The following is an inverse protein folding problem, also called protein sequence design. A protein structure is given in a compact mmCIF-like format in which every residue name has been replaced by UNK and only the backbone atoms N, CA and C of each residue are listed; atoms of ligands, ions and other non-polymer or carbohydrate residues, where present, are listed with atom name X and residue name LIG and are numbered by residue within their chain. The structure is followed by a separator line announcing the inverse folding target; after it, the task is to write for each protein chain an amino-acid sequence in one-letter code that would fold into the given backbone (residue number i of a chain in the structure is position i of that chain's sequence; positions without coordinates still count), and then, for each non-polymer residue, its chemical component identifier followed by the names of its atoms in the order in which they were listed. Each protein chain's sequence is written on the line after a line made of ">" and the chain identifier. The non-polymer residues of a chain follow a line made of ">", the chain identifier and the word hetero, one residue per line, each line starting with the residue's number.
data_IF_664841039171
#
_entry.id   IF_664841039171
#
_cell.length_a   1.000
_cell.length_b   1.000
_cell.length_c   1.000
_cell.angle_alpha   90.00
_cell.angle_beta   90.00
_cell.angle_gamma   90.00
#
_symmetry.space_group_name_H-M   'P 1'
#
loop_
_entity.id
_entity.type
_entity.pdbx_description
1 polymer ?
#
# COMPACT_ATOMS: atom_id res chain seq x y z
N UNK A 1 2.12 25.09 -5.13
CA UNK A 1 3.65 24.87 -6.53
C UNK A 1 4.98 24.80 -5.43
N UNK A 2 5.68 23.83 -6.01
CA UNK A 2 7.23 24.19 -5.71
C UNK A 2 7.86 25.11 -6.51
N UNK A 3 8.91 25.75 -5.71
CA UNK A 3 9.11 27.04 -6.53
C UNK A 3 11.05 25.86 -7.02
N UNK A 4 11.33 26.39 -7.90
CA UNK A 4 12.77 26.09 -8.27
C UNK A 4 13.94 25.76 -7.15
N UNK A 5 14.22 24.38 -7.18
CA UNK A 5 15.29 23.89 -5.50
C UNK A 5 14.23 23.91 -4.74
N UNK A 6 13.10 23.75 -4.67
CA UNK A 6 11.84 23.35 -3.61
C UNK A 6 11.99 21.74 -3.37
N UNK A 7 11.87 21.17 -2.13
CA UNK A 7 11.84 19.98 -1.57
C UNK A 7 10.38 19.43 -1.48
N UNK A 8 10.12 18.31 -1.99
CA UNK A 8 9.10 17.43 -2.35
C UNK A 8 9.06 15.82 -1.52
N UNK A 9 8.90 15.57 -0.45
CA UNK A 9 8.34 14.46 0.15
C UNK A 9 7.07 13.65 0.39
N UNK A 10 7.37 12.37 0.04
CA UNK A 10 6.43 11.42 -0.42
C UNK A 10 6.45 10.69 0.34
N UNK A 11 5.40 9.45 1.17
CA UNK A 11 5.27 8.36 1.56
C UNK A 11 3.92 7.67 1.20
N UNK A 12 4.30 6.80 0.63
CA UNK A 12 2.56 6.06 0.39
C UNK A 12 3.49 4.63 0.18
N UNK A 13 1.94 4.03 -0.01
CA UNK A 13 1.82 2.51 -0.24
C UNK A 13 2.18 2.44 -1.65
N UNK A 14 3.11 1.52 -2.05
CA UNK A 14 3.51 0.87 -3.40
C UNK A 14 2.95 -0.46 -3.37
N UNK A 15 3.56 -0.81 -4.72
CA UNK A 15 2.86 -1.85 -5.33
C UNK A 15 4.03 -2.90 -5.59
N UNK A 16 4.18 -4.23 -5.01
CA UNK A 16 5.04 -4.78 -5.93
C UNK A 16 5.26 -4.93 -7.50
N UNK A 17 6.16 -5.55 -8.22
CA UNK A 17 6.56 -6.03 -9.46
C UNK A 17 5.10 -6.25 -10.10
N UNK A 18 5.45 -8.09 -9.09
CA UNK A 18 4.54 -8.93 -9.47
C UNK A 18 3.21 -8.26 -9.73
N UNK A 19 2.77 -9.32 -11.11
CA UNK A 19 0.96 -8.50 -11.58
C UNK A 19 -0.24 -9.17 -10.79
N UNK A 20 0.18 -10.53 -10.21
CA UNK A 20 -0.69 -10.87 -8.82
C UNK A 20 -0.45 -10.13 -7.37
N UNK A 21 0.66 -9.96 -6.94
CA UNK A 21 0.74 -9.22 -5.81
C UNK A 21 0.35 -7.89 -5.59
N UNK A 22 0.73 -7.26 -7.05
CA UNK A 22 0.25 -5.73 -7.89
C UNK A 22 -1.43 -5.80 -7.15
N UNK A 23 -1.90 -6.95 -7.87
CA UNK A 23 -3.59 -6.62 -8.14
C UNK A 23 -4.02 -7.36 -6.91
N UNK A 24 -3.66 -7.95 -6.04
CA UNK A 24 -4.06 -8.29 -4.25
C UNK A 24 -4.17 -6.77 -3.53
N UNK A 25 -2.97 -6.70 -3.89
CA UNK A 25 -2.10 -5.31 -2.99
C UNK A 25 -3.69 -4.23 -2.93
N UNK A 26 -3.55 -3.24 -4.70
CA UNK A 26 -5.05 -2.74 -4.88
C UNK A 26 -5.96 -2.67 -4.86
N UNK A 27 -6.20 -4.20 -4.76
CA UNK A 27 -7.84 -4.89 -4.80
C UNK A 27 -8.12 -4.51 -2.97
N UNK A 28 -7.00 -4.89 -2.08
CA UNK A 28 -7.45 -4.76 -0.56
C UNK A 28 -7.46 -3.17 -0.08
N UNK A 29 -6.63 -2.76 -0.92
CA UNK A 29 -6.68 -0.97 -0.32
C UNK A 29 -7.66 -0.33 -0.66
N UNK A 30 -7.89 -0.74 -2.05
CA UNK A 30 -9.38 -0.01 -2.76
C UNK A 30 -10.73 -0.65 -1.65
N UNK A 31 -10.33 -1.80 -1.38
CA UNK A 31 -11.89 -2.44 -0.56
C UNK A 31 -12.32 -1.55 1.09
N UNK A 32 -10.73 -1.49 1.56
CA UNK A 32 -10.69 -0.66 2.46
C UNK A 32 -11.27 0.61 2.57
N UNK A 33 -10.95 1.24 1.41
CA UNK A 33 -10.99 2.54 0.52
C UNK A 33 -11.51 2.90 -0.21
N UNK A 34 -12.78 3.51 -0.49
CA UNK A 34 -12.99 3.34 -2.04
C UNK A 34 -12.57 4.56 -3.00
N UNK A 35 -12.12 5.74 -1.88
CA UNK A 35 -11.14 6.58 -2.76
C UNK A 35 -9.91 6.30 -2.44
N UNK A 36 -9.49 5.30 -2.67
CA UNK A 36 -8.16 5.11 -2.68
C UNK A 36 -7.55 5.12 -4.45
N UNK A 37 -6.69 5.43 -5.06
CA UNK A 37 -6.39 5.58 -6.18
C UNK A 37 -5.73 4.10 -6.47
N UNK A 38 -4.58 3.70 -7.21
CA UNK A 38 -4.10 2.59 -7.53
C UNK A 38 -2.33 2.98 -6.83
N UNK A 39 -2.33 1.62 -5.78
CA UNK A 39 -0.89 2.16 -5.56
C UNK A 39 0.12 1.78 -6.30
N UNK A 40 1.22 2.51 -6.17
CA UNK A 40 1.53 2.72 -8.12
C UNK A 40 3.56 1.45 -7.12
N UNK A 41 4.14 0.92 -8.50
CA UNK A 41 5.33 0.45 -8.40
C UNK A 41 6.58 1.48 -8.48
N UNK A 42 7.46 1.16 -8.02
CA UNK A 42 8.54 2.00 -8.12
C UNK A 42 8.41 2.84 -9.13
N UNK A 43 8.60 1.93 -9.97
CA UNK A 43 9.08 2.76 -11.20
C UNK A 43 7.88 3.52 -11.58
N UNK A 44 6.81 3.25 -11.74
CA UNK A 44 5.49 4.56 -11.89
C UNK A 44 5.82 5.69 -11.01
N UNK A 45 5.86 5.73 -9.66
CA UNK A 45 6.23 6.63 -8.67
C UNK A 45 7.73 7.55 -8.92
N UNK A 46 8.55 6.89 -10.04
CA UNK A 46 9.72 7.72 -10.18
C UNK A 46 9.21 8.39 -11.49
N UNK A 47 8.39 7.82 -12.39
CA UNK A 47 8.01 8.38 -13.33
C UNK A 47 7.26 9.41 -13.36
N UNK A 48 6.15 9.14 -12.32
CA UNK A 48 5.26 10.83 -11.50
C UNK A 48 6.32 11.78 -11.54
N UNK A 49 7.35 11.52 -10.48
CA UNK A 49 8.49 13.02 -10.12
C UNK A 49 8.99 13.12 -11.19
N UNK A 50 9.46 12.57 -12.22
CA UNK A 50 10.06 13.11 -13.26
C UNK A 50 9.24 13.94 -14.14
N UNK A 51 8.17 13.62 -14.38
CA UNK A 51 6.92 13.75 -15.00
C UNK A 51 5.77 15.50 -14.72
N UNK A 52 6.32 15.48 -13.72
CA UNK A 52 6.13 16.93 -12.70
C UNK A 52 7.65 17.37 -12.48
N UNK A 53 8.52 17.38 -12.82
CA UNK A 53 9.25 18.03 -12.69
C UNK A 53 10.58 18.09 -11.73
N UNK A 54 10.38 16.98 -11.02
CA UNK A 54 11.00 16.99 -9.89
C UNK A 54 12.29 15.77 -10.05
N UNK A 55 13.44 15.95 -9.86
CA UNK A 55 14.95 14.95 -9.35
C UNK A 55 14.79 14.41 -8.00
N UNK A 56 14.79 13.45 -8.56
CA UNK A 56 14.74 12.44 -7.65
C UNK A 56 15.88 12.13 -6.92
N UNK A 57 16.10 12.79 -5.54
CA UNK A 57 17.18 12.62 -4.82
C UNK A 57 17.53 11.65 -3.72
N UNK A 58 16.23 11.17 -3.34
CA UNK A 58 16.48 9.55 -2.53
C UNK A 58 15.42 9.18 -2.24
N UNK A 59 15.08 7.37 -2.09
CA UNK A 59 14.50 6.76 -2.02
C UNK A 59 14.51 5.79 -1.21
N UNK A 60 13.79 5.16 -0.36
CA UNK A 60 13.85 4.11 0.28
C UNK A 60 12.50 3.17 0.40
N UNK A 61 12.72 2.25 0.44
CA UNK A 61 11.85 1.10 0.48
C UNK A 61 11.47 0.58 1.90
N UNK A 62 10.42 0.45 2.85
CA UNK A 62 10.06 -0.26 4.21
C UNK A 62 8.76 -0.85 3.98
N UNK A 63 8.62 -1.52 4.82
CA UNK A 63 7.56 -2.86 5.44
C UNK A 63 6.68 -1.83 6.48
N UNK A 64 5.21 -1.97 6.13
CA UNK A 64 4.38 -1.81 7.24
C UNK A 64 3.55 -2.47 7.55
N UNK A 65 3.40 -2.88 9.08
CA UNK A 65 2.22 -4.10 9.11
C UNK A 65 1.63 -3.39 9.64
N UNK A 66 0.05 -3.69 9.28
CA UNK A 66 -1.34 -3.47 9.73
C UNK A 66 -1.92 -4.31 10.06
N UNK A 67 -2.60 -3.59 11.66
CA UNK A 67 -3.18 -4.35 12.40
C UNK A 67 -4.83 -4.53 12.08
N UNK A 68 -5.24 -5.46 11.41
CA UNK A 68 -6.47 -5.41 10.53
C UNK A 68 -7.95 -4.55 11.58
N UNK A 69 -7.94 -5.19 12.50
CA UNK A 69 -8.89 -4.15 13.12
C UNK A 69 -8.79 -2.77 13.03
N UNK A 70 -7.89 -2.20 13.57
CA UNK A 70 -7.15 -0.41 13.63
C UNK A 70 -7.22 -0.28 12.45
N UNK A 71 -6.61 -0.94 11.46
CA UNK A 71 -6.89 -0.28 9.98
C UNK A 71 -8.00 -0.26 9.58
N UNK A 72 -8.92 -1.43 9.54
CA UNK A 72 -10.33 -1.11 8.98
C UNK A 72 -11.17 0.04 9.85
N UNK A 73 -11.30 -0.10 11.03
CA UNK A 73 -11.85 1.17 11.65
C UNK A 73 -11.39 2.43 11.34
N UNK A 74 -10.08 2.51 11.03
CA UNK A 74 -9.82 4.50 10.36
C UNK A 74 -10.67 4.87 8.87
N UNK A 75 -10.59 3.80 8.41
CA UNK A 75 -11.34 3.78 6.89
C UNK A 75 -13.00 3.79 7.50
N UNK A 76 -13.22 3.39 8.50
CA UNK A 76 -14.90 3.37 8.83
C UNK A 76 -15.44 2.57 8.06
N UNK A 77 -14.82 1.27 8.06
CA UNK A 77 -15.41 0.12 7.07
C UNK A 77 -16.36 -0.41 7.71
N UNK A 78 -17.78 -0.55 6.84
CA UNK A 78 -19.02 -1.70 7.55
C UNK A 78 -18.52 -2.98 8.38
N UNK A 79 -19.22 -3.27 9.09
CA UNK A 79 -18.76 -5.23 9.65
C UNK A 79 -19.08 -6.36 8.31
N UNK A 80 -20.28 -5.47 7.52
CA UNK A 80 -20.30 -6.49 6.77
C UNK A 80 -18.90 -7.09 5.23
N UNK A 81 -18.72 -5.07 5.33
CA UNK A 81 -17.49 -5.16 4.44
C UNK A 81 -15.99 -5.59 4.95
N UNK A 82 -15.87 -5.92 6.12
CA UNK A 82 -14.34 -6.04 6.73
C UNK A 82 -14.76 -7.21 6.82
N UNK A 83 -16.11 -8.06 7.30
CA UNK A 83 -15.71 -10.08 6.96
C UNK A 83 -15.46 -10.15 6.11
N UNK A 84 -16.05 -9.70 4.62
CA UNK A 84 -15.80 -9.81 3.56
C UNK A 84 -14.22 -10.03 3.36
N UNK A 85 -13.92 -8.88 3.32
CA UNK A 85 -12.53 -8.65 3.33
C UNK A 85 -11.50 -9.11 3.82
N UNK A 86 -11.86 -9.43 5.01
CA UNK A 86 -10.89 -10.58 6.07
C UNK A 86 -11.42 -11.73 5.00
N UNK A 87 -12.13 -12.31 4.89
CA UNK A 87 -12.36 -13.76 4.25
C UNK A 87 -11.33 -13.51 2.79
N UNK A 88 -11.58 -12.77 2.27
CA UNK A 88 -11.06 -12.76 1.20
C UNK A 88 -9.45 -13.12 1.12
N UNK A 89 -8.91 -11.84 2.33
CA UNK A 89 -7.28 -12.24 2.70
C UNK A 89 -6.90 -13.47 3.26
N UNK A 90 -7.97 -14.36 3.68
CA UNK A 90 -7.29 -15.23 4.14
C UNK A 90 -7.66 -16.39 3.29
N UNK A 91 -8.57 -16.53 2.65
CA UNK A 91 -8.65 -17.44 1.45
C UNK A 91 -7.24 -17.31 0.32
N UNK A 92 -6.91 -16.61 0.09
CA UNK A 92 -5.69 -15.81 -0.92
C UNK A 92 -4.61 -16.69 -1.27
N UNK A 93 -4.07 -17.13 -1.91
CA UNK A 93 -3.10 -18.19 -2.24
C UNK A 93 -1.95 -18.46 -1.33
N UNK A 94 -0.95 -19.28 -1.14
CA UNK A 94 0.03 -19.38 -0.31
C UNK A 94 1.19 -18.63 -0.19
N UNK A 95 1.15 -18.17 -1.89
CA UNK A 95 2.04 -17.23 -2.29
C UNK A 95 1.50 -15.52 -1.67
N UNK A 96 0.64 -15.35 -1.92
CA UNK A 96 0.04 -13.67 -1.08
C UNK A 96 0.82 -13.67 -0.12
N UNK A 97 0.05 -15.00 1.25
CA UNK A 97 -0.09 -15.11 2.24
C UNK A 97 1.57 -15.02 2.99
N UNK A 98 2.05 -15.31 1.94
CA UNK A 98 3.84 -15.42 2.85
C UNK A 98 4.24 -14.03 2.48
N UNK A 99 4.13 -13.73 1.03
CA UNK A 99 4.78 -12.01 0.72
C UNK A 99 4.14 -10.89 1.80
N UNK A 100 2.91 -10.86 1.86
CA UNK A 100 1.83 -9.86 2.51
C UNK A 100 1.91 -10.42 4.51
N UNK A 101 2.61 -11.44 4.78
CA UNK A 101 2.80 -11.73 6.02
C UNK A 101 1.99 -11.77 6.50
N UNK A 102 0.52 -12.51 5.93
CA UNK A 102 -0.72 -12.85 6.90
C UNK A 102 -0.59 -13.39 7.80
N UNK A 103 -1.49 -13.09 9.12
CA UNK A 103 -1.13 -13.27 10.69
C UNK A 103 -2.82 -13.56 10.77
N UNK A 104 -3.00 -14.66 11.31
CA UNK A 104 -4.05 -15.39 11.87
C UNK A 104 -4.21 -15.31 13.46
N UNK A 105 -5.28 -14.75 14.26
CA UNK A 105 -5.43 -15.12 15.57
C UNK A 105 -5.81 -16.87 15.29
N UNK A 106 -5.65 -17.44 16.98
CA UNK A 106 -5.78 -18.24 17.23
C UNK A 106 -7.59 -18.67 16.93
N UNK A 107 -8.17 -17.63 17.11
CA UNK A 107 -9.96 -17.68 17.15
C UNK A 107 -10.52 -17.68 15.42
N UNK A 108 -9.33 -17.71 14.37
CA UNK A 108 -9.51 -17.41 13.10
C UNK A 108 -9.71 -16.27 12.55
N UNK A 109 -9.97 -15.30 13.28
CA UNK A 109 -9.63 -13.68 12.61
C UNK A 109 -8.30 -13.87 11.90
N UNK A 110 -8.36 -12.71 11.25
CA UNK A 110 -7.17 -12.15 10.78
C UNK A 110 -6.74 -10.81 11.74
N UNK A 111 -5.06 -11.57 12.11
CA UNK A 111 -4.65 -10.21 12.91
C UNK A 111 -3.89 -9.15 12.02
N UNK A 112 -3.21 -9.72 10.96
CA UNK A 112 -2.57 -8.48 10.79
C UNK A 112 -2.05 -8.78 9.03
N UNK A 113 -1.58 -7.82 8.43
CA UNK A 113 -0.80 -8.13 7.22
C UNK A 113 0.24 -7.48 7.23
N UNK A 114 1.10 -7.31 6.27
CA UNK A 114 1.89 -6.51 6.25
C UNK A 114 2.92 -6.14 4.63
N UNK A 115 2.05 -4.73 4.24
CA UNK A 115 2.39 -4.38 2.35
C UNK A 115 3.53 -3.66 2.44
N UNK A 116 4.44 -2.89 1.39
CA UNK A 116 5.12 -2.19 1.01
C UNK A 116 5.24 -0.50 1.35
N UNK A 117 5.65 0.06 1.71
CA UNK A 117 6.02 1.22 1.46
C UNK A 117 7.37 2.27 0.71
N UNK A 118 6.97 3.66 -0.10
CA UNK A 118 7.72 4.17 -0.74
C UNK A 118 7.91 5.36 0.27
N UNK A 119 9.49 6.20 0.59
CA UNK A 119 9.62 7.03 0.58
C UNK A 119 10.48 7.90 -0.68
N UNK A 120 10.14 8.67 -1.39
CA UNK A 120 10.78 9.27 -2.72
C UNK A 120 11.06 11.04 -1.82
N UNK A 121 11.97 11.51 -2.13
CA UNK A 121 12.71 12.68 -2.00
C UNK A 121 12.66 13.29 -3.36
N UNK A 122 12.08 14.48 -3.52
CA UNK A 122 12.34 14.86 -4.90
C UNK A 122 12.44 16.36 -5.15
N UNK A 123 13.43 17.02 -5.30
CA UNK A 123 13.65 18.93 -5.53
C UNK A 123 13.35 18.67 -7.44
N UNK A 124 12.50 20.28 -6.89
CA UNK A 124 11.77 20.91 -8.26
C UNK A 124 13.17 21.59 -9.08
N UNK A 125 13.60 20.71 -10.35
CA UNK A 125 14.37 21.57 -11.25
C UNK A 125 14.29 22.93 -11.48
#
# INVERSE_FOLDING_TARGET
>A
MLKSGGIYLLIDCMAPNDPELDSFDNTVEKWRDSSHGRSCTPEEWQAFFTGAGLQVEHSEFFRKTHHFDEWTLRSQLPDNEKAALEQFILESSPRIQVYFAVVQQANGHLESFTNDFILLKGRKR
#
